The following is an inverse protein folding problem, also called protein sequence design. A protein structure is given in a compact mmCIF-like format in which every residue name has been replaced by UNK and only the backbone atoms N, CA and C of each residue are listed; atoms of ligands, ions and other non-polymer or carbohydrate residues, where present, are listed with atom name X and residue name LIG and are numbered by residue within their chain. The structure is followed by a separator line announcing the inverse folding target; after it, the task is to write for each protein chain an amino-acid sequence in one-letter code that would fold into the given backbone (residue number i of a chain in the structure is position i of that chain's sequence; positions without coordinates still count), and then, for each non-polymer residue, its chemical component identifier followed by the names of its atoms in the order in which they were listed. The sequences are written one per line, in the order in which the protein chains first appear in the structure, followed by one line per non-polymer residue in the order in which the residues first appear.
data_IF_248809161076
#
_entry.id   IF_248809161076
#
_cell.length_a   1.000
_cell.length_b   1.000
_cell.length_c   1.000
_cell.angle_alpha   90.00
_cell.angle_beta   90.00
_cell.angle_gamma   90.00
#
_symmetry.space_group_name_H-M   'P 1'
#
loop_
_entity.id
_entity.type
_entity.pdbx_description
1 polymer ?
#
# COMPACT_ATOMS: atom_id res chain seq x y z
N UNK A 1 -21.83 -55.34 -12.69
CA UNK A 1 -22.32 -53.59 -12.71
C UNK A 1 -21.51 -53.05 -13.27
N UNK A 2 -22.08 -52.00 -14.32
CA UNK A 2 -21.56 -51.03 -15.39
C UNK A 2 -21.95 -49.73 -14.63
N UNK A 3 -20.75 -49.05 -13.86
CA UNK A 3 -21.34 -47.52 -13.48
C UNK A 3 -20.89 -46.83 -14.79
N UNK A 4 -21.46 -46.06 -14.74
CA UNK A 4 -21.99 -45.30 -16.49
C UNK A 4 -20.84 -43.99 -16.38
N UNK A 5 -19.93 -44.39 -17.09
CA UNK A 5 -18.54 -43.56 -17.37
C UNK A 5 -19.25 -41.88 -17.87
N UNK A 6 -20.72 -42.07 -18.18
CA UNK A 6 -21.02 -40.59 -18.75
C UNK A 6 -21.14 -40.12 -17.51
N UNK A 7 -21.10 -40.31 -16.06
CA UNK A 7 -21.19 -39.16 -15.01
C UNK A 7 -20.42 -38.40 -14.66
N UNK A 8 -19.30 -39.25 -14.28
CA UNK A 8 -18.36 -38.77 -14.65
C UNK A 8 -17.82 -37.32 -15.48
N UNK A 9 -17.82 -37.49 -16.46
CA UNK A 9 -17.26 -36.38 -17.32
C UNK A 9 -17.93 -35.05 -17.17
N UNK A 10 -19.70 -35.34 -16.74
CA UNK A 10 -20.02 -34.22 -16.27
C UNK A 10 -19.77 -33.14 -15.20
N UNK A 11 -19.38 -34.12 -14.22
CA UNK A 11 -18.90 -33.69 -13.25
C UNK A 11 -17.41 -32.91 -13.12
N UNK A 12 -16.83 -33.06 -14.34
CA UNK A 12 -15.40 -32.66 -14.32
C UNK A 12 -15.14 -31.30 -15.04
N UNK A 13 -16.95 -30.95 -15.99
CA UNK A 13 -17.18 -29.53 -16.52
C UNK A 13 -17.58 -28.65 -15.24
N UNK A 14 -17.99 -28.81 -14.23
CA UNK A 14 -19.03 -27.96 -12.80
C UNK A 14 -17.72 -27.62 -11.93
N UNK A 15 -16.31 -28.24 -12.17
CA UNK A 15 -15.85 -28.36 -10.87
C UNK A 15 -14.57 -26.82 -11.05
N UNK A 16 -14.91 -26.13 -12.24
CA UNK A 16 -14.22 -24.84 -12.18
C UNK A 16 -14.87 -23.33 -12.75
N UNK A 17 -16.09 -23.09 -12.37
CA UNK A 17 -16.10 -21.74 -12.65
C UNK A 17 -16.53 -21.09 -11.04
N UNK A 18 -15.14 -21.18 -10.31
CA UNK A 18 -14.33 -20.05 -9.40
C UNK A 18 -15.95 -18.50 -10.20
N UNK A 19 -16.90 -18.64 -8.52
CA UNK A 19 -17.78 -16.67 -8.93
C UNK A 19 -16.92 -16.14 -9.50
N UNK A 20 -16.23 -15.82 -10.28
CA UNK A 20 -16.24 -14.34 -10.09
C UNK A 20 -16.88 -13.36 -10.24
N UNK A 21 -17.07 -12.45 -8.56
CA UNK A 21 -17.44 -11.39 -8.91
C UNK A 21 -17.56 -10.44 -9.67
N UNK A 22 -18.30 -9.61 -10.14
CA UNK A 22 -18.14 -8.27 -10.41
C UNK A 22 -19.11 -6.81 -10.22
N UNK A 23 -18.20 -5.95 -10.45
CA UNK A 23 -17.90 -4.77 -9.34
C UNK A 23 -17.88 -3.61 -11.06
N UNK A 24 -18.45 -2.37 -9.92
CA UNK A 24 -18.78 -1.63 -10.59
C UNK A 24 -17.01 -0.33 -10.32
N UNK A 25 -16.61 -0.18 -11.29
CA UNK A 25 -15.10 0.47 -11.29
C UNK A 25 -15.29 2.07 -11.68
N UNK A 26 -14.87 2.93 -10.75
CA UNK A 26 -14.49 4.36 -11.19
C UNK A 26 -13.75 4.57 -10.30
N UNK A 27 -13.06 6.21 -10.52
CA UNK A 27 -12.59 7.21 -10.01
C UNK A 27 -13.33 8.26 -9.81
N UNK A 28 -13.21 9.14 -8.51
CA UNK A 28 -13.51 10.36 -8.79
C UNK A 28 -12.80 11.19 -8.10
N UNK A 29 -12.17 12.27 -8.59
CA UNK A 29 -11.19 13.41 -7.79
C UNK A 29 -11.89 14.57 -7.55
N UNK A 30 -12.14 14.65 -5.89
CA UNK A 30 -13.19 15.59 -5.71
C UNK A 30 -14.25 15.59 -5.39
N UNK A 31 -14.83 14.30 -6.25
CA UNK A 31 -16.38 14.33 -6.24
C UNK A 31 -16.34 12.74 -5.73
N UNK A 32 -17.57 12.87 -4.44
CA UNK A 32 -17.71 11.52 -3.90
C UNK A 32 -19.61 11.36 -3.94
N UNK A 33 -20.07 9.85 -4.00
CA UNK A 33 -19.30 8.73 -4.42
C UNK A 33 -19.28 9.09 -5.92
N UNK A 34 -18.56 8.13 -6.42
CA UNK A 34 -18.50 8.15 -8.35
C UNK A 34 -18.98 6.61 -8.64
N UNK A 35 -19.40 6.74 -10.15
CA UNK A 35 -20.17 5.81 -11.14
C UNK A 35 -19.10 5.45 -11.93
N UNK A 36 -19.42 3.96 -12.40
CA UNK A 36 -18.66 3.64 -13.51
C UNK A 36 -19.28 2.28 -14.17
N UNK A 37 -18.25 1.43 -14.75
CA UNK A 37 -18.72 0.45 -15.76
C UNK A 37 -18.72 -0.69 -15.00
N UNK A 38 -19.58 -1.94 -14.56
CA UNK A 38 -18.81 -3.33 -14.03
C UNK A 38 -18.21 -4.02 -14.98
N UNK A 39 -16.91 -4.55 -13.90
CA UNK A 39 -16.10 -4.93 -14.75
C UNK A 39 -15.65 -6.79 -13.52
N UNK A 40 -15.48 -7.67 -14.26
CA UNK A 40 -15.44 -8.93 -13.64
C UNK A 40 -13.84 -9.14 -12.96
N UNK A 41 -14.01 -9.08 -11.40
CA UNK A 41 -13.09 -9.14 -10.51
C UNK A 41 -12.15 -10.91 -10.95
N UNK A 42 -10.66 -10.67 -10.40
CA UNK A 42 -9.97 -11.56 -9.79
C UNK A 42 -10.61 -12.50 -8.81
N UNK A 43 -10.41 -13.96 -8.99
CA UNK A 43 -10.46 -14.87 -7.81
C UNK A 43 -10.47 -14.38 -6.40
N UNK A 44 -11.31 -14.25 -5.10
CA UNK A 44 -10.60 -13.88 -3.95
C UNK A 44 -10.80 -12.80 -3.64
N UNK A 45 -11.18 -11.99 -4.73
CA UNK A 45 -11.68 -10.13 -4.44
C UNK A 45 -13.24 -9.78 -3.62
N UNK A 46 -13.43 -9.00 -3.46
CA UNK A 46 -14.51 -8.13 -3.31
C UNK A 46 -14.81 -7.00 -3.72
N UNK A 47 -16.00 -6.49 -3.81
CA UNK A 47 -16.52 -4.94 -4.26
C UNK A 47 -15.79 -3.79 -3.80
N UNK A 48 -14.79 -3.02 -3.63
CA UNK A 48 -14.47 -2.06 -2.63
C UNK A 48 -14.88 -0.37 -3.16
N UNK A 49 -15.19 -0.06 -2.10
CA UNK A 49 -14.92 1.77 -1.74
C UNK A 49 -13.87 2.10 -1.09
N UNK A 50 -12.81 3.05 -1.84
CA UNK A 50 -11.62 3.47 -0.82
C UNK A 50 -12.07 5.21 -1.37
N UNK A 51 -11.87 5.25 -0.11
CA UNK A 51 -11.44 6.64 -0.24
C UNK A 51 -10.22 7.57 0.44
N UNK A 52 -9.36 8.24 -0.36
CA UNK A 52 -8.34 9.21 0.06
C UNK A 52 -8.32 10.47 0.28
N UNK A 53 -7.61 11.04 1.45
CA UNK A 53 -8.42 11.95 2.02
C UNK A 53 -6.52 12.50 1.68
N UNK A 54 -5.84 13.04 1.55
CA UNK A 54 -4.22 13.82 1.32
C UNK A 54 -4.52 15.43 1.92
N UNK A 55 -3.87 15.97 2.87
CA UNK A 55 -3.65 16.87 3.69
C UNK A 55 -2.36 17.22 3.41
N UNK A 56 -1.96 18.26 3.37
CA UNK A 56 -0.73 19.33 3.58
C UNK A 56 -0.89 20.74 3.87
N UNK A 57 0.04 21.13 5.20
CA UNK A 57 -0.46 22.30 6.03
C UNK A 57 -1.73 22.59 6.81
N UNK A 58 -2.19 21.11 7.26
CA UNK A 58 -3.95 21.59 7.76
C UNK A 58 -4.63 21.61 6.49
N UNK A 59 -3.90 21.84 5.51
CA UNK A 59 -5.24 22.23 4.11
C UNK A 59 -5.43 21.01 3.28
N UNK A 60 -6.62 20.33 2.55
CA UNK A 60 -6.65 19.47 1.97
C UNK A 60 -6.38 19.66 0.17
N UNK A 61 -5.86 18.90 -0.09
CA UNK A 61 -4.85 18.95 -1.36
C UNK A 61 -5.42 18.44 -2.14
N UNK A 62 -5.58 17.00 -1.50
CA UNK A 62 -6.63 16.29 -2.82
C UNK A 62 -7.31 15.29 -2.47
N UNK A 63 -8.63 14.66 -2.88
CA UNK A 63 -9.69 13.64 -2.27
C UNK A 63 -9.80 12.79 -3.44
N UNK A 64 -9.49 11.74 -3.26
CA UNK A 64 -9.77 10.90 -4.37
C UNK A 64 -11.16 9.21 -3.67
N UNK A 65 -12.10 9.45 -4.48
CA UNK A 65 -12.93 8.39 -4.45
C UNK A 65 -13.21 7.02 -5.62
N UNK A 66 -12.50 5.69 -4.85
CA UNK A 66 -12.59 4.52 -5.55
C UNK A 66 -14.05 3.90 -5.73
N UNK A 67 -14.01 3.09 -6.81
CA UNK A 67 -14.75 1.94 -6.69
C UNK A 67 -13.88 0.57 -7.48
N UNK A 68 -13.72 -0.39 -6.97
CA UNK A 68 -13.10 -1.16 -7.72
C UNK A 68 -12.91 -2.57 -7.02
N UNK A 69 -12.50 -3.31 -7.88
CA UNK A 69 -12.40 -4.97 -6.90
C UNK A 69 -10.76 -4.55 -6.27
N UNK A 70 -10.75 -5.58 -4.81
CA UNK A 70 -9.88 -5.59 -4.08
C UNK A 70 -9.65 -6.99 -3.48
N UNK A 71 -9.05 -6.78 -3.07
CA UNK A 71 -8.68 -8.73 -2.27
C UNK A 71 -9.04 -8.55 -0.79
N UNK A 72 -10.20 -9.53 -0.63
CA UNK A 72 -10.88 -9.44 0.87
C UNK A 72 -10.24 -9.24 1.92
N UNK A 73 -8.56 -9.51 1.65
CA UNK A 73 -7.78 -9.09 3.04
C UNK A 73 -7.62 -7.71 3.60
N UNK A 74 -7.96 -7.10 2.23
CA UNK A 74 -7.77 -5.39 2.55
C UNK A 74 -8.94 -4.68 2.99
N UNK A 75 -10.08 -5.38 2.80
CA UNK A 75 -11.41 -5.03 3.40
C UNK A 75 -11.41 -4.48 4.92
N UNK A 76 -11.95 -3.26 4.77
CA UNK A 76 -12.57 -2.70 6.32
C UNK A 76 -10.85 -2.66 7.05
N UNK A 77 -9.58 -2.01 6.55
CA UNK A 77 -8.40 -1.65 7.01
C UNK A 77 -8.29 -0.75 6.50
N UNK A 78 -8.53 0.54 6.59
CA UNK A 78 -8.25 1.64 7.40
C UNK A 78 -7.08 2.12 7.60
N UNK A 79 -6.30 3.24 6.92
CA UNK A 79 -5.16 3.17 6.96
C UNK A 79 -4.12 4.79 6.56
N UNK A 80 -3.33 5.12 7.50
CA UNK A 80 -2.90 6.77 7.29
C UNK A 80 -1.10 6.20 7.33
N UNK A 81 -0.67 7.68 6.49
CA UNK A 81 0.99 7.83 5.93
C UNK A 81 0.70 9.27 6.68
N UNK A 82 1.79 9.50 7.77
CA UNK A 82 1.93 10.83 8.17
C UNK A 82 3.74 11.02 7.58
N UNK A 83 4.09 12.53 7.40
CA UNK A 83 5.08 13.61 7.26
C UNK A 83 4.82 14.69 7.69
N UNK A 84 6.36 15.25 8.12
CA UNK A 84 5.91 16.50 8.81
C UNK A 84 4.88 17.44 8.28
N UNK A 85 4.52 17.68 7.39
CA UNK A 85 4.14 18.83 6.85
C UNK A 85 2.77 18.17 6.06
N UNK A 86 2.67 16.74 6.33
CA UNK A 86 1.71 16.25 5.53
C UNK A 86 0.83 14.93 5.90
N UNK A 87 -0.18 14.17 5.97
CA UNK A 87 -1.23 13.51 6.18
C UNK A 87 -1.62 12.83 5.06
N UNK A 88 -1.80 11.26 4.84
CA UNK A 88 -2.53 10.49 3.59
C UNK A 88 -3.81 9.59 4.10
N UNK A 89 -4.66 9.59 4.41
CA UNK A 89 -5.94 8.91 5.13
C UNK A 89 -6.33 8.03 4.06
N UNK A 90 -6.48 6.71 4.26
CA UNK A 90 -7.23 5.98 3.34
C UNK A 90 -8.10 5.39 4.24
N UNK A 91 -9.57 5.38 3.78
CA UNK A 91 -10.82 4.54 4.04
C UNK A 91 -10.94 3.11 3.14
N UNK A 92 -11.15 2.11 3.59
CA UNK A 92 -11.61 1.10 2.74
C UNK A 92 -13.20 0.17 3.26
N UNK A 93 -13.71 -0.03 2.28
CA UNK A 93 -15.01 -0.83 3.12
C UNK A 93 -15.45 -1.71 1.75
N UNK A 94 -16.04 -2.73 2.21
CA UNK A 94 -16.54 -3.92 1.13
C UNK A 94 -17.85 -4.65 0.94
N UNK A 95 -18.22 -5.14 0.12
CA UNK A 95 -19.15 -5.54 -0.44
C UNK A 95 -19.24 -7.18 -0.98
N UNK A 96 -19.49 -8.22 -1.12
CA UNK A 96 -19.70 -9.53 -1.50
C UNK A 96 -20.10 -10.18 -2.75
N UNK A 97 -21.45 -9.18 -3.00
CA UNK A 97 -22.11 -9.55 -4.45
C UNK A 97 -22.34 -8.93 -5.40
N UNK A 98 -22.40 -9.41 -6.49
CA UNK A 98 -22.15 -9.25 -7.87
C UNK A 98 -22.98 -7.33 -7.86
N UNK A 99 -22.43 -6.30 -8.33
CA UNK A 99 -22.39 -4.87 -8.45
C UNK A 99 -23.16 -4.15 -7.01
N UNK A 100 -22.67 -5.04 -5.86
CA UNK A 100 -23.41 -4.10 -4.77
C UNK A 100 -22.30 -2.73 -4.69
N UNK A 101 -23.07 -2.07 -3.49
CA UNK A 101 -22.45 -1.14 -3.42
C UNK A 101 -21.98 -1.11 -1.74
N UNK A 102 -20.59 -0.90 -1.81
CA UNK A 102 -20.16 -1.04 -0.64
C UNK A 102 -20.39 0.14 0.50
N UNK A 103 -20.59 0.14 1.39
CA UNK A 103 -20.91 1.14 2.63
C UNK A 103 -19.73 2.50 2.37
N UNK A 104 -20.52 3.88 2.76
CA UNK A 104 -19.59 4.55 2.74
C UNK A 104 -17.70 4.33 3.42
N UNK A 105 -16.70 4.27 2.91
CA UNK A 105 -15.41 4.18 3.95
C UNK A 105 -15.20 4.95 4.73
N UNK A 106 -15.06 5.10 6.04
CA UNK A 106 -14.68 5.84 7.00
C UNK A 106 -13.32 6.06 7.57
N UNK A 107 -12.31 7.01 7.21
CA UNK A 107 -10.77 7.28 7.29
C UNK A 107 -10.63 7.46 9.28
N UNK A 108 -9.64 6.97 8.83
CA UNK A 108 -8.82 6.89 10.22
C UNK A 108 -8.53 8.16 11.75
N UNK A 109 -8.98 7.84 12.37
CA UNK A 109 -9.17 9.39 13.59
C UNK A 109 -7.30 9.97 13.70
N UNK A 110 -7.73 10.90 13.97
CA UNK A 110 -6.21 11.62 14.04
C UNK A 110 -5.76 11.09 16.02
N UNK A 111 -4.67 10.47 15.62
CA UNK A 111 -4.09 10.45 16.93
C UNK A 111 -2.62 11.22 16.98
N UNK A 112 -2.29 11.99 18.04
CA UNK A 112 -1.47 13.02 18.15
C UNK A 112 -0.08 12.75 19.57
N UNK A 113 -0.89 11.77 19.89
CA UNK A 113 0.07 10.99 20.88
C UNK A 113 1.28 10.33 20.14
N UNK A 114 2.16 10.65 20.54
CA UNK A 114 3.65 9.62 20.19
C UNK A 114 3.27 8.36 20.61
N UNK A 115 3.44 7.05 19.27
CA UNK A 115 4.02 5.55 20.02
C UNK A 115 5.53 4.95 20.13
N UNK A 116 6.56 5.99 20.30
CA UNK A 116 7.75 5.72 20.81
C UNK A 116 8.57 4.94 19.39
N UNK A 117 7.84 5.23 18.12
CA UNK A 117 8.65 5.13 16.96
C UNK A 117 9.40 6.15 16.34
N UNK A 118 10.53 6.03 16.15
CA UNK A 118 11.34 7.09 15.06
C UNK A 118 11.70 6.40 13.70
N UNK A 119 11.10 7.70 12.62
CA UNK A 119 11.65 7.70 11.10
C UNK A 119 12.31 8.26 10.87
N UNK A 120 13.03 7.74 9.39
CA UNK A 120 13.71 8.76 8.77
C UNK A 120 12.35 9.56 8.08
N UNK A 121 12.32 10.55 7.56
CA UNK A 121 11.62 11.55 6.87
C UNK A 121 11.98 12.31 6.05
N UNK A 122 11.16 12.75 4.94
CA UNK A 122 11.57 13.09 3.08
C UNK A 122 10.75 13.36 2.15
N UNK A 123 10.86 14.37 1.56
CA UNK A 123 10.31 14.15 0.49
C UNK A 123 11.13 14.47 -0.92
N UNK A 124 10.72 13.83 -2.32
CA UNK A 124 11.86 14.48 -3.77
C UNK A 124 10.76 13.79 -4.75
N UNK A 125 10.81 14.75 -5.63
CA UNK A 125 10.62 15.01 -6.67
C UNK A 125 11.49 14.24 -8.12
N UNK A 126 10.80 13.64 -8.87
CA UNK A 126 11.69 12.81 -10.09
C UNK A 126 12.82 11.93 -9.48
N UNK A 127 12.16 11.51 -8.58
CA UNK A 127 13.31 10.49 -7.89
C UNK A 127 12.23 8.91 -7.17
N UNK A 128 12.55 8.31 -7.07
CA UNK A 128 12.10 6.97 -6.49
C UNK A 128 12.95 6.71 -4.98
N UNK A 129 13.65 7.68 -4.50
CA UNK A 129 14.53 7.50 -3.28
C UNK A 129 14.59 8.96 -2.61
N UNK A 130 14.70 8.92 -1.30
CA UNK A 130 14.81 10.48 -0.85
C UNK A 130 15.79 10.32 0.35
N UNK A 131 17.06 10.81 0.31
CA UNK A 131 18.11 10.86 1.16
C UNK A 131 18.11 11.81 2.54
N UNK A 132 17.98 11.05 3.53
CA UNK A 132 17.48 12.28 4.83
C UNK A 132 18.55 11.32 5.83
N UNK A 133 18.83 12.75 6.67
CA UNK A 133 18.98 12.41 8.00
C UNK A 133 17.88 12.88 8.84
N UNK A 134 17.07 13.44 8.57
CA UNK A 134 16.01 14.03 9.23
C UNK A 134 14.91 13.00 9.96
N UNK A 135 14.25 12.98 10.95
CA UNK A 135 13.27 11.81 11.58
C UNK A 135 12.33 12.33 12.09
N UNK A 136 11.45 11.89 12.13
CA UNK A 136 10.10 12.63 13.20
C UNK A 136 9.30 11.22 14.05
N UNK A 137 8.47 11.76 14.97
CA UNK A 137 8.18 10.79 16.13
C UNK A 137 6.77 10.31 15.36
N UNK A 138 6.37 8.99 15.26
CA UNK A 138 5.33 8.09 14.45
C UNK A 138 3.94 8.93 15.83
N UNK A 139 3.16 9.05 15.51
CA UNK A 139 1.87 8.62 16.54
C UNK A 139 0.66 7.54 16.01
N UNK A 140 0.09 7.24 17.28
CA UNK A 140 -1.22 6.73 17.32
C UNK A 140 -1.02 5.12 16.60
N UNK A 141 -1.68 4.88 15.64
CA UNK A 141 -1.28 3.46 15.13
C UNK A 141 -0.31 3.56 13.97
N UNK A 142 0.76 4.29 13.70
CA UNK A 142 1.12 4.82 12.64
C UNK A 142 2.81 3.98 13.23
N UNK A 143 2.34 2.64 13.17
CA UNK A 143 3.51 1.89 14.26
C UNK A 143 4.55 1.45 12.87
N UNK A 144 4.74 1.80 11.59
CA UNK A 144 5.90 1.37 10.53
C UNK A 144 6.93 2.57 10.30
N UNK A 145 8.14 2.28 9.65
CA UNK A 145 8.56 3.48 8.82
C UNK A 145 8.57 2.97 7.33
N UNK A 146 8.15 4.05 6.64
CA UNK A 146 7.60 4.02 5.12
C UNK A 146 8.79 4.72 4.08
N UNK A 147 8.69 4.01 3.41
CA UNK A 147 9.22 4.56 1.95
C UNK A 147 8.21 4.45 1.04
N UNK A 148 7.61 5.09 0.57
CA UNK A 148 6.60 5.37 -0.55
C UNK A 148 7.06 5.88 -1.52
N UNK A 149 7.12 5.20 -2.50
CA UNK A 149 7.70 5.63 -4.53
C UNK A 149 6.21 5.45 -5.13
N UNK A 150 5.59 6.85 -6.26
CA UNK A 150 5.18 6.66 -6.65
C UNK A 150 5.51 7.37 -8.16
N UNK A 151 5.37 6.20 -9.59
CA UNK A 151 5.69 6.63 -10.36
C UNK A 151 4.79 6.81 -11.85
N UNK A 152 4.39 7.68 -12.38
CA UNK A 152 3.46 8.15 -13.18
C UNK A 152 4.28 8.24 -14.33
N UNK A 153 3.56 7.36 -15.68
CA UNK A 153 4.12 7.31 -16.65
C UNK A 153 2.84 7.55 -17.84
N UNK A 154 3.76 8.79 -18.94
CA UNK A 154 2.63 9.04 -20.23
C UNK A 154 2.95 9.60 -20.95
N UNK A 155 2.49 10.79 -21.11
CA UNK A 155 2.81 11.74 -21.69
C UNK A 155 3.65 12.97 -21.31
N UNK A 156 4.12 12.87 -19.84
CA UNK A 156 5.25 13.46 -18.98
C UNK A 156 5.24 12.26 -18.00
N UNK A 157 6.32 11.69 -17.73
CA UNK A 157 6.82 10.94 -16.90
C UNK A 157 7.24 11.48 -15.79
N UNK A 158 6.51 11.23 -14.23
CA UNK A 158 6.69 11.92 -12.91
C UNK A 158 7.07 10.81 -12.08
N UNK A 159 8.30 11.14 -11.35
CA UNK A 159 8.70 10.38 -9.90
C UNK A 159 8.88 10.96 -8.47
N UNK A 160 8.48 10.40 -7.47
CA UNK A 160 8.06 11.15 -6.36
C UNK A 160 8.52 10.06 -5.31
N UNK A 161 8.99 9.97 -4.18
CA UNK A 161 9.08 9.66 -2.98
C UNK A 161 8.98 10.23 -1.89
N UNK A 162 8.56 9.51 -1.07
CA UNK A 162 8.27 9.93 0.21
C UNK A 162 8.64 8.60 1.61
N UNK A 163 9.15 9.58 2.79
CA UNK A 163 9.59 8.58 3.75
C UNK A 163 8.95 9.10 4.76
N UNK A 164 7.99 8.26 6.00
CA UNK A 164 7.84 8.69 6.82
C UNK A 164 7.14 7.61 7.88
N UNK A 165 6.08 7.82 8.73
CA UNK A 165 5.20 6.92 9.49
C UNK A 165 4.15 6.41 8.67
N UNK A 166 3.68 5.36 8.43
CA UNK A 166 2.41 4.42 8.48
C UNK A 166 1.97 3.87 9.50
N UNK A 167 0.91 3.47 9.00
CA UNK A 167 -0.33 2.40 9.34
C UNK A 167 0.52 0.67 9.15
N UNK A 168 0.29 -0.24 9.64
CA UNK A 168 0.40 -0.98 8.98
C UNK A 168 -0.62 -1.95 8.04
N UNK A 169 -1.71 -1.55 8.13
CA UNK A 169 -2.41 -1.60 6.93
C UNK A 169 -2.16 -0.95 5.32
N UNK A 170 -1.47 -0.28 5.79
CA UNK A 170 -0.99 0.71 4.49
C UNK A 170 0.02 -0.65 3.97
N UNK A 171 1.32 -0.68 4.91
CA UNK A 171 2.03 -1.54 4.22
C UNK A 171 1.81 -3.11 3.59
N UNK A 172 0.48 -3.81 4.32
CA UNK A 172 -0.03 -4.65 3.63
C UNK A 172 -0.41 -4.98 2.53
N UNK A 173 -0.63 -3.27 1.51
CA UNK A 173 -1.26 -3.25 0.48
C UNK A 173 0.16 -3.74 -0.29
N UNK A 174 1.39 -3.60 -0.19
CA UNK A 174 2.26 -3.52 -0.96
C UNK A 174 2.91 -2.82 -2.19
N UNK A 175 2.52 -2.96 -3.65
CA UNK A 175 2.52 -2.68 -4.56
C UNK A 175 1.79 -2.73 -5.27
N UNK A 176 1.00 -1.21 -5.74
CA UNK A 176 -0.54 -1.26 -6.69
C UNK A 176 0.21 -0.57 -8.22
N UNK A 177 -0.04 -1.43 -9.24
CA UNK A 177 -0.38 -0.59 -10.78
C UNK A 177 -1.75 -0.41 -11.14
N UNK A 178 -1.98 0.88 -11.53
CA UNK A 178 -3.16 1.26 -12.28
C UNK A 178 -2.98 1.80 -13.80
N UNK A 179 -3.59 1.58 -14.47
CA UNK A 179 -2.93 1.63 -16.01
C UNK A 179 -4.57 2.35 -17.37
N UNK A 180 -4.06 3.25 -17.55
CA UNK A 180 -5.28 3.50 -18.82
C UNK A 180 -4.51 3.54 -19.59
N UNK A 181 -5.15 3.63 -20.88
CA UNK A 181 -4.20 3.52 -22.32
C UNK A 181 -3.13 5.00 -22.65
N UNK A 182 -3.53 5.59 -21.92
CA UNK A 182 -2.50 7.15 -21.96
C UNK A 182 -1.71 7.21 -20.60
N UNK A 183 -2.13 6.84 -19.62
CA UNK A 183 -1.22 6.73 -18.23
C UNK A 183 -1.36 5.74 -17.37
N UNK A 184 -0.28 5.32 -17.27
CA UNK A 184 0.23 4.42 -16.08
C UNK A 184 0.71 5.18 -14.27
N UNK A 185 -0.07 4.40 -13.36
CA UNK A 185 0.48 4.81 -11.69
C UNK A 185 1.11 3.84 -11.25
N UNK A 186 2.17 3.38 -11.07
CA UNK A 186 2.92 2.51 -9.86
C UNK A 186 3.32 3.00 -8.96
N UNK A 187 2.61 2.69 -7.60
CA UNK A 187 2.86 2.97 -6.04
C UNK A 187 3.57 1.89 -5.45
N UNK A 188 4.29 2.05 -4.79
CA UNK A 188 4.95 0.82 -4.01
C UNK A 188 5.47 1.68 -2.89
N UNK A 189 4.97 0.59 -1.66
CA UNK A 189 4.90 0.76 0.13
C UNK A 189 6.08 -0.48 0.58
N UNK A 190 7.29 -0.01 0.93
CA UNK A 190 8.26 -0.55 1.62
C UNK A 190 8.50 -0.07 2.97
N UNK A 191 8.17 -0.67 4.34
CA UNK A 191 8.00 -1.23 5.35
C UNK A 191 9.24 -1.43 6.45
N UNK A 192 9.20 -0.97 7.21
CA UNK A 192 10.14 -1.20 8.46
C UNK A 192 9.85 -1.15 9.81
N UNK A 193 10.15 -2.21 11.01
CA UNK A 193 9.49 -1.72 12.53
C UNK A 193 10.16 -0.90 13.07
N UNK A 194 11.61 0.16 12.12
CA UNK A 194 12.30 1.39 12.76
C UNK A 194 13.19 0.81 13.93
N UNK A 195 13.89 -0.17 13.11
CA UNK A 195 15.49 -0.42 13.49
C UNK A 195 16.20 0.68 13.16
N UNK A 196 16.48 1.98 14.00
CA UNK A 196 17.42 2.18 14.80
C UNK A 196 17.41 1.91 16.27
N UNK A 197 17.69 0.30 16.50
CA UNK A 197 18.14 0.14 17.96
C UNK A 197 19.30 1.70 18.28
N UNK A 198 18.71 2.08 19.12
CA UNK A 198 19.68 2.59 20.22
C UNK A 198 20.89 1.92 21.38
N UNK A 199 21.17 1.06 20.55
CA UNK A 199 22.46 0.40 21.36
C UNK A 199 23.87 -0.47 20.05
N UNK A 200 24.44 0.22 19.15
CA UNK A 200 25.45 -0.19 18.69
C UNK A 200 26.89 0.77 19.05
N UNK A 201 26.47 1.35 19.90
CA UNK A 201 28.40 1.51 20.56
C UNK A 201 28.98 0.17 20.84
N UNK A 202 29.77 -0.10 20.06
CA UNK A 202 31.17 -0.49 20.53
C UNK A 202 30.99 -2.15 20.02
N UNK A 203 30.91 -2.55 18.83
CA UNK A 203 31.93 -4.15 18.37
C UNK A 203 31.87 -4.12 16.88
N UNK A 204 33.19 -3.83 16.80
CA UNK A 204 34.05 -3.94 15.37
C UNK A 204 35.06 -3.09 15.20
N UNK A 205 36.80 -3.35 15.64
CA UNK A 205 37.31 -4.38 15.02
C UNK A 205 38.48 -4.81 15.86
N UNK A 206 38.59 -6.06 16.37
CA UNK A 206 39.67 -6.73 16.97
C UNK A 206 39.92 -7.45 15.87
N UNK A 207 41.24 -8.02 15.06
CA UNK A 207 41.57 -8.77 14.06
C UNK A 207 42.35 -8.65 12.88
N UNK A 208 42.99 -7.70 13.16
CA UNK A 208 44.20 -7.62 12.53
C UNK A 208 45.16 -8.94 11.99
N UNK A 209 44.93 -9.35 11.46
CA UNK A 209 45.85 -11.43 11.45
C UNK A 209 47.68 -10.71 11.06
N UNK A 210 48.11 -10.45 12.34
CA UNK A 210 50.05 -10.37 11.96
C UNK A 210 50.11 -12.09 11.67
N UNK A 211 50.52 -11.16 10.12
CA UNK A 211 50.98 -12.18 8.78
C UNK A 211 52.46 -11.36 8.57
N UNK A 212 53.08 -10.97 8.77
CA UNK A 212 54.54 -10.52 8.83
C UNK A 212 55.22 -10.70 9.80
N UNK A 213 55.66 -12.35 9.79
CA UNK A 213 56.81 -12.61 10.45
C UNK A 213 57.19 -14.32 9.97
N UNK A 214 57.82 -14.20 8.83
CA UNK A 214 59.06 -15.22 8.27
C UNK A 214 58.96 -14.91 6.43
N UNK A 215 60.27 -15.33 6.26
CA UNK A 215 60.51 -15.10 4.73
C UNK A 215 61.57 -13.62 5.02
N UNK A 216 62.87 -13.49 5.05
CA UNK A 216 63.92 -13.98 5.03
C UNK A 216 65.25 -14.00 5.79
N UNK A 217 65.74 -14.86 5.84
CA UNK A 217 67.20 -15.64 5.07
C UNK A 217 68.01 -14.68 3.92
#
# INVERSE_FOLDING_TARGET
MKLPLGILSILSALAATGYSLSCQTCIGVGSTPCQGQSMSCPADNACAATYTLTTAHGVTVSQVYTLSCAPRSQCDKPGSISIPDGKIKRGISCCYTDDCTPPTPTLPVDAFQPNGLVCRTCTSADSTWCYTDDTMRCTGEENRCLLQTTTLTGSVSTKTALRGCATKSICDIGSTSESSPQISMDVKFSCTSGSFGIHQGYLMLLLVPIAFIKILY
#
